data_IF_813656521895
#
_entry.id   IF_813656521895
#
_cell.length_a   1.000
_cell.length_b   1.000
_cell.length_c   1.000
_cell.angle_alpha   90.00
_cell.angle_beta   90.00
_cell.angle_gamma   90.00
#
_symmetry.space_group_name_H-M   'P 1'
#
loop_
_entity.id
_entity.type
_entity.pdbx_description
1 polymer ?
#
# COMPACT_ATOMS: atom_id res chain seq x y z
N UNK A 1 -12.83 -13.65 9.93
CA UNK A 1 -11.78 -13.59 9.43
C UNK A 1 -11.81 -12.98 8.08
N UNK A 2 -11.52 -11.87 7.73
CA UNK A 2 -11.32 -10.88 6.37
C UNK A 2 -9.83 -11.31 5.89
N UNK A 3 -9.70 -11.69 4.65
CA UNK A 3 -8.53 -11.82 3.75
C UNK A 3 -8.85 -10.23 2.24
N UNK A 4 -8.15 -9.83 2.68
CA UNK A 4 -7.53 -8.12 2.04
C UNK A 4 -6.40 -8.44 1.08
N UNK A 5 -6.30 -8.22 -0.11
CA UNK A 5 -5.66 -8.41 -1.60
C UNK A 5 -5.38 -6.64 -2.04
N UNK A 6 -4.66 -6.37 -1.74
CA UNK A 6 -4.63 -4.91 -2.28
C UNK A 6 -3.24 -5.32 -3.51
N UNK A 7 -3.57 -4.45 -5.02
CA UNK A 7 -2.67 -4.44 -6.06
C UNK A 7 -2.65 -2.86 -6.54
N UNK A 8 -0.96 -2.70 -6.22
CA UNK A 8 -0.67 -1.47 -6.23
C UNK A 8 -0.49 -0.92 -4.60
N UNK A 9 1.30 -0.60 -4.07
CA UNK A 9 1.55 -0.31 -3.37
C UNK A 9 1.87 1.42 -2.97
N UNK A 10 1.81 2.31 -4.06
CA UNK A 10 1.69 3.69 -3.61
C UNK A 10 1.03 4.26 -2.71
N UNK A 11 0.46 5.63 -3.67
CA UNK A 11 -0.52 6.34 -2.40
C UNK A 11 -2.09 5.26 -2.24
N UNK A 12 -2.87 4.87 -3.13
CA UNK A 12 -4.14 4.84 -2.63
C UNK A 12 -3.71 3.19 -1.66
N UNK A 13 -2.99 1.97 -2.40
CA UNK A 13 -2.90 0.85 -1.93
C UNK A 13 -2.04 1.06 -0.82
N UNK A 14 -1.61 1.88 -0.43
CA UNK A 14 -0.23 1.74 1.13
C UNK A 14 -1.29 2.03 2.13
N UNK A 15 -2.53 3.54 1.52
CA UNK A 15 -2.84 4.45 2.69
C UNK A 15 -4.01 3.60 2.79
N UNK A 16 -4.99 2.52 1.90
CA UNK A 16 -5.64 1.17 2.08
C UNK A 16 -5.40 0.55 3.08
N UNK A 17 -4.09 0.16 3.07
CA UNK A 17 -3.32 -1.73 3.94
C UNK A 17 -3.48 -0.51 5.14
N UNK A 18 -2.78 0.33 5.35
CA UNK A 18 -2.61 1.47 6.77
C UNK A 18 -3.99 1.43 7.40
N UNK A 19 -5.25 1.86 6.68
CA UNK A 19 -6.50 2.16 7.13
C UNK A 19 -7.19 0.35 7.52
N UNK A 20 -7.17 -0.16 6.54
CA UNK A 20 -7.50 -1.53 6.93
C UNK A 20 -6.85 -2.46 8.62
N UNK A 21 -5.44 -2.42 8.68
CA UNK A 21 -4.88 -2.50 9.60
C UNK A 21 -5.48 -2.35 10.78
N UNK A 22 -5.61 -0.91 11.12
CA UNK A 22 -6.39 0.44 12.04
C UNK A 22 -7.63 -0.34 12.67
N UNK A 23 -8.79 -0.81 11.82
CA UNK A 23 -9.80 -1.16 11.59
C UNK A 23 -10.29 -2.47 12.07
N UNK A 24 -8.97 -3.41 11.74
CA UNK A 24 -9.18 -4.74 12.32
C UNK A 24 -7.84 -5.04 12.05
N UNK A 25 -7.51 -5.99 13.58
CA UNK A 25 -6.06 -6.17 13.49
C UNK A 25 -6.01 -7.68 13.18
N UNK A 26 -7.02 -7.97 13.03
CA UNK A 26 -7.58 -9.88 12.60
C UNK A 26 -7.43 -9.96 11.26
N UNK A 27 -7.64 -8.82 10.53
CA UNK A 27 -7.78 -9.06 9.24
C UNK A 27 -6.03 -9.29 8.75
N UNK A 28 -6.08 -10.30 7.59
CA UNK A 28 -5.32 -11.12 6.35
C UNK A 28 -4.75 -10.02 5.47
N UNK A 29 -4.20 -8.95 5.32
CA UNK A 29 -3.42 -7.83 4.47
C UNK A 29 -2.22 -7.89 3.61
N UNK A 30 -2.96 -8.37 2.35
CA UNK A 30 -1.54 -8.95 1.16
C UNK A 30 -1.36 -7.49 0.18
N UNK A 31 -0.48 -7.06 0.32
CA UNK A 31 -0.60 -5.76 -1.16
C UNK A 31 0.83 -6.40 -1.95
N UNK A 32 0.33 -5.78 -3.36
CA UNK A 32 1.46 -6.20 -4.24
C UNK A 32 1.74 -4.94 -4.75
N UNK A 33 2.86 -4.67 -5.10
CA UNK A 33 3.53 -3.98 -5.54
C UNK A 33 4.49 -4.07 -7.43
N UNK A 34 4.39 -3.63 -8.40
CA UNK A 34 5.14 -4.43 -9.12
C UNK A 34 6.66 -3.64 -9.30
N UNK A 35 6.32 -2.67 -9.22
CA UNK A 35 7.94 -1.91 -8.69
C UNK A 35 8.78 -1.78 -7.15
N UNK A 36 10.20 -2.11 -7.51
CA UNK A 36 10.80 -2.16 -6.30
C UNK A 36 10.77 -1.54 -5.04
N UNK A 37 9.41 0.01 -4.83
CA UNK A 37 9.15 0.29 -3.75
C UNK A 37 7.59 0.65 -3.75
N UNK A 38 7.51 0.26 -2.40
CA UNK A 38 5.98 0.73 -1.72
C UNK A 38 5.91 2.02 -0.90
N UNK A 39 5.09 3.06 -1.16
CA UNK A 39 4.92 4.21 -0.43
C UNK A 39 6.05 5.16 -0.90
N UNK A 40 6.20 5.11 -2.31
CA UNK A 40 6.62 5.85 -3.18
C UNK A 40 6.04 6.96 -3.69
N UNK A 41 7.05 8.36 -2.66
CA UNK A 41 6.11 9.50 -3.25
C UNK A 41 6.94 10.20 -4.60
N UNK A 42 5.48 9.66 -6.01
CA UNK A 42 5.61 10.25 -6.78
C UNK A 42 5.88 11.55 -7.44
N UNK A 43 5.57 12.43 -6.60
CA UNK A 43 5.44 14.36 -6.38
C UNK A 43 6.79 14.55 -6.60
N UNK A 44 8.20 13.70 -6.31
CA UNK A 44 9.14 14.24 -5.79
C UNK A 44 10.68 13.45 -6.56
N UNK A 45 9.78 12.11 -6.54
CA UNK A 45 10.59 11.58 -7.19
C UNK A 45 11.04 11.79 -8.79
N UNK A 46 10.09 12.56 -9.31
CA UNK A 46 10.37 12.85 -10.90
C UNK A 46 11.15 13.81 -11.27
N UNK A 47 11.63 14.82 -9.86
CA UNK A 47 12.57 15.48 -9.16
C UNK A 47 13.70 15.31 -9.42
N UNK A 48 13.98 14.13 -9.04
CA UNK A 48 15.60 13.85 -8.68
C UNK A 48 16.23 13.23 -10.20
N UNK A 49 15.11 13.20 -10.86
CA UNK A 49 16.31 12.93 -12.05
C UNK A 49 16.54 14.55 -13.18
#
# INVERSE_FOLDING_TARGET
>A
MTKIVIIGGVAGGASAAARARRLSEDAEIIMFERGPYVSLVNCIFDNIL
#
